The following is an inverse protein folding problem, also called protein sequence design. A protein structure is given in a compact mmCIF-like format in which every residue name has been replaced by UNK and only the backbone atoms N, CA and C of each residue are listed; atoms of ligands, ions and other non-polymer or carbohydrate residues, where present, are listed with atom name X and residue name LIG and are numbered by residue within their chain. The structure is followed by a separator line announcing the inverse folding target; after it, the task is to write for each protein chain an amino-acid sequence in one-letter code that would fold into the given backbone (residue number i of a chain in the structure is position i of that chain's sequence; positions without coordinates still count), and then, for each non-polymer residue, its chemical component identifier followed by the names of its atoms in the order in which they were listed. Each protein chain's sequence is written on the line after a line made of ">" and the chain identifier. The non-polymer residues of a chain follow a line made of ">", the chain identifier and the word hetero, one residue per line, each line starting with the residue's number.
data_IF_426864776778
#
_entry.id   IF_426864776778
#
_cell.length_a   1.000
_cell.length_b   1.000
_cell.length_c   1.000
_cell.angle_alpha   90.00
_cell.angle_beta   90.00
_cell.angle_gamma   90.00
#
_symmetry.space_group_name_H-M   'P 1'
#
loop_
_entity.id
_entity.type
_entity.pdbx_description
1 polymer ?
#
# COMPACT_ATOMS: atom_id res chain seq x y z
N UNK A 1 -5.33 -39.75 -24.54
CA UNK A 1 -3.88 -39.14 -23.46
C UNK A 1 -3.66 -37.54 -23.81
N UNK A 2 -3.84 -36.89 -24.99
CA UNK A 2 -3.47 -35.97 -24.72
C UNK A 2 -4.08 -34.81 -24.51
N UNK A 3 -5.76 -34.87 -24.24
CA UNK A 3 -6.51 -33.85 -23.76
C UNK A 3 -6.56 -33.56 -21.87
N UNK A 4 -5.75 -33.98 -21.19
CA UNK A 4 -5.62 -33.57 -20.04
C UNK A 4 -4.36 -33.18 -19.57
N UNK A 5 -3.36 -33.11 -20.56
CA UNK A 5 -2.36 -32.18 -20.72
C UNK A 5 -2.61 -30.81 -21.01
N UNK A 6 -3.44 -30.47 -22.15
CA UNK A 6 -3.85 -29.53 -23.07
C UNK A 6 -4.51 -28.77 -21.52
N UNK A 7 -5.99 -29.61 -21.05
CA UNK A 7 -6.28 -28.92 -19.86
C UNK A 7 -5.63 -28.20 -18.83
N UNK A 8 -4.57 -28.94 -18.47
CA UNK A 8 -3.30 -28.45 -17.41
C UNK A 8 -3.58 -27.29 -18.04
N UNK A 9 -2.75 -26.79 -19.04
CA UNK A 9 -1.90 -25.70 -19.68
C UNK A 9 -2.94 -24.70 -19.84
N UNK A 10 -4.19 -25.08 -20.13
CA UNK A 10 -5.10 -23.86 -19.82
C UNK A 10 -5.43 -23.46 -18.69
N UNK A 11 -5.61 -24.30 -17.66
CA UNK A 11 -5.62 -24.17 -16.19
C UNK A 11 -4.13 -23.10 -15.84
N UNK A 12 -3.21 -23.16 -16.16
CA UNK A 12 -1.43 -23.10 -15.75
C UNK A 12 -1.93 -21.31 -16.24
N UNK A 13 -2.22 -21.35 -17.69
CA UNK A 13 -2.61 -19.74 -18.28
C UNK A 13 -3.29 -18.92 -17.17
N UNK A 14 -4.68 -19.30 -17.11
CA UNK A 14 -5.33 -18.96 -16.43
C UNK A 14 -5.25 -18.45 -15.17
N UNK A 15 -4.65 -19.48 -13.87
CA UNK A 15 -4.11 -19.23 -12.66
C UNK A 15 -2.84 -18.22 -13.24
N UNK A 16 -1.97 -18.17 -14.48
CA UNK A 16 -0.80 -17.44 -14.41
C UNK A 16 -1.46 -15.66 -14.10
N UNK A 17 -2.64 -15.61 -15.34
CA UNK A 17 -3.23 -13.96 -16.16
C UNK A 17 -4.04 -13.92 -14.80
N UNK A 18 -4.16 -14.43 -14.02
CA UNK A 18 -4.99 -13.93 -12.46
C UNK A 18 -4.06 -13.57 -11.68
N UNK A 19 -3.11 -14.34 -11.31
CA UNK A 19 -2.19 -13.85 -10.22
C UNK A 19 -1.05 -12.93 -10.81
N UNK A 20 -0.75 -12.35 -11.81
CA UNK A 20 0.46 -11.79 -12.11
C UNK A 20 -0.10 -10.37 -11.89
N UNK A 21 -1.23 -9.45 -12.07
CA UNK A 21 -1.67 -8.41 -12.16
C UNK A 21 -1.69 -8.59 -10.10
N UNK A 22 -1.78 -8.91 -9.58
CA UNK A 22 -2.00 -8.67 -8.20
C UNK A 22 -0.56 -8.78 -7.61
N UNK A 23 0.69 -9.71 -7.99
CA UNK A 23 1.72 -9.34 -7.95
C UNK A 23 2.61 -8.09 -8.57
N UNK A 24 2.06 -7.34 -9.91
CA UNK A 24 2.42 -6.52 -10.44
C UNK A 24 1.87 -4.95 -9.63
N UNK A 25 0.35 -5.16 -8.95
CA UNK A 25 -0.30 -4.40 -8.41
C UNK A 25 0.68 -3.95 -6.97
N UNK A 26 1.23 -4.86 -6.53
CA UNK A 26 1.93 -4.96 -5.11
C UNK A 26 3.39 -4.64 -5.30
N UNK A 27 3.84 -4.83 -6.36
CA UNK A 27 5.30 -4.21 -6.75
C UNK A 27 5.05 -2.59 -6.89
N UNK A 28 4.34 -2.23 -7.56
CA UNK A 28 3.93 -0.85 -7.95
C UNK A 28 3.39 0.09 -6.56
N UNK A 29 3.15 -0.35 -5.89
CA UNK A 29 2.36 -0.23 -4.91
C UNK A 29 3.61 0.32 -3.53
N UNK A 30 4.55 -0.79 -3.53
CA UNK A 30 5.37 -0.81 -2.90
C UNK A 30 6.58 0.05 -3.41
N UNK A 31 6.44 0.53 -5.00
CA UNK A 31 8.00 1.25 -5.48
C UNK A 31 7.07 3.06 -4.90
N UNK A 32 6.42 3.38 -5.15
CA UNK A 32 5.36 4.59 -4.90
C UNK A 32 5.11 4.89 -3.77
N UNK A 33 4.38 4.16 -3.22
CA UNK A 33 3.86 4.37 -1.73
C UNK A 33 4.82 4.15 -0.58
N UNK A 34 5.93 4.48 -0.20
CA UNK A 34 7.18 4.17 0.53
C UNK A 34 7.41 2.50 0.71
N UNK A 35 6.96 2.23 0.29
CA UNK A 35 7.32 0.53 0.56
C UNK A 35 6.27 -0.06 1.07
N UNK A 36 4.98 0.63 1.26
CA UNK A 36 3.54 -0.24 1.56
C UNK A 36 3.40 -0.79 0.29
N UNK A 37 2.90 -2.06 0.83
CA UNK A 37 2.17 -3.45 -0.47
C UNK A 37 0.66 -2.65 -0.55
N UNK A 38 0.01 -1.83 0.03
CA UNK A 38 -1.26 -1.36 -0.08
C UNK A 38 -1.25 -0.10 -0.20
N UNK A 39 -1.99 0.68 -1.50
CA UNK A 39 -2.30 2.05 -0.72
C UNK A 39 -3.30 2.22 0.28
N UNK A 40 -3.41 3.27 0.52
CA UNK A 40 -4.48 3.70 1.90
C UNK A 40 -5.81 4.33 1.58
N UNK A 41 -7.02 3.37 0.60
CA UNK A 41 -7.65 3.80 -0.19
C UNK A 41 -8.85 4.55 1.19
N UNK A 42 -8.69 5.49 1.11
CA UNK A 42 -9.78 6.72 1.85
C UNK A 42 -10.43 6.40 1.40
N UNK A 43 -10.92 6.10 0.25
CA UNK A 43 -12.53 6.25 -0.46
C UNK A 43 -13.04 5.11 -0.42
N UNK A 44 -12.62 4.21 0.16
CA UNK A 44 -13.73 3.33 0.49
C UNK A 44 -14.13 2.84 2.21
N UNK A 45 -12.92 4.45 2.73
CA UNK A 45 -13.50 4.05 4.16
C UNK A 45 -13.85 5.88 4.49
N UNK A 46 -15.05 5.99 4.96
CA UNK A 46 -14.93 7.79 4.97
C UNK A 46 -14.53 8.17 6.15
N UNK A 47 -14.20 7.00 7.06
CA UNK A 47 -13.62 7.67 8.59
C UNK A 47 -12.31 8.20 8.37
N UNK A 48 -11.41 7.93 7.30
CA UNK A 48 -10.52 7.39 6.98
C UNK A 48 -9.84 9.17 6.29
N UNK A 49 -10.81 9.54 5.52
CA UNK A 49 -9.91 10.35 4.81
C UNK A 49 -9.80 12.13 6.14
N UNK A 50 -10.50 12.03 6.86
CA UNK A 50 -9.88 12.92 7.69
C UNK A 50 -8.09 12.52 8.37
N UNK A 51 -7.94 11.34 8.31
CA UNK A 51 -6.76 10.92 8.70
C UNK A 51 -5.50 10.70 7.45
N UNK A 52 -6.27 11.08 6.60
CA UNK A 52 -5.02 10.89 5.47
C UNK A 52 -4.89 12.42 5.12
N UNK A 53 -6.12 13.45 4.79
CA UNK A 53 -5.83 15.00 5.29
C UNK A 53 -4.41 15.65 6.13
N UNK A 54 -5.13 14.64 7.63
CA UNK A 54 -4.28 15.12 8.31
C UNK A 54 -2.83 14.82 8.22
N UNK A 55 -2.18 13.56 7.67
CA UNK A 55 -1.04 12.90 7.49
C UNK A 55 -0.44 13.92 6.39
N UNK A 56 -1.15 14.28 4.96
CA UNK A 56 -0.76 15.22 3.82
C UNK A 56 -0.29 16.38 4.50
N UNK A 57 -0.70 17.51 5.80
CA UNK A 57 -0.84 18.55 5.89
C UNK A 57 0.33 18.27 6.80
N UNK A 58 0.94 17.12 7.54
CA UNK A 58 1.81 17.30 8.57
C UNK A 58 3.58 17.06 8.15
N UNK A 59 3.28 15.77 6.59
CA UNK A 59 4.26 15.75 6.10
C UNK A 59 4.03 15.68 4.44
N UNK A 60 3.32 15.98 4.16
CA UNK A 60 3.58 16.41 2.89
C UNK A 60 3.17 15.07 2.32
N UNK A 61 2.84 13.98 2.64
CA UNK A 61 2.49 12.52 1.95
C UNK A 61 1.90 11.58 3.17
N UNK A 62 1.21 11.35 2.76
CA UNK A 62 -0.29 9.77 3.53
C UNK A 62 0.23 8.47 3.40
N UNK A 63 1.85 8.96 2.95
CA UNK A 63 2.52 7.47 2.80
C UNK A 63 3.46 7.35 3.88
N UNK A 64 3.86 8.61 4.07
CA UNK A 64 5.58 9.54 5.36
C UNK A 64 4.82 8.64 6.67
N UNK A 65 5.56 7.85 7.71
CA UNK A 65 5.01 7.79 8.95
C UNK A 65 5.50 8.92 9.72
N UNK A 66 5.23 9.39 10.82
CA UNK A 66 5.70 10.36 11.60
C UNK A 66 5.23 9.70 12.79
N UNK A 67 6.78 9.60 13.26
CA UNK A 67 6.69 8.98 14.84
C UNK A 67 6.84 9.93 15.98
N UNK A 68 7.34 9.35 17.13
CA UNK A 68 7.53 10.56 18.20
C UNK A 68 8.56 11.03 18.09
N UNK A 69 9.82 11.14 17.04
CA UNK A 69 10.44 12.16 16.59
C UNK A 69 9.96 13.89 15.67
N UNK A 70 8.73 13.42 15.52
CA UNK A 70 7.60 14.80 15.22
C UNK A 70 7.43 15.65 16.59
N UNK A 71 7.44 15.41 17.63
CA UNK A 71 6.85 15.78 18.87
C UNK A 71 7.53 16.82 19.03
N UNK A 72 7.09 18.18 19.52
CA UNK A 72 8.25 19.08 19.62
C UNK A 72 8.65 18.56 20.99
N UNK A 73 10.51 19.13 20.90
CA UNK A 73 10.92 18.02 21.87
C UNK A 73 10.93 19.24 22.79
N UNK A 74 10.10 19.13 24.31
CA UNK A 74 10.28 19.80 25.61
C UNK A 74 11.63 19.98 26.00
N UNK A 75 12.16 20.80 25.45
CA UNK A 75 13.58 21.49 25.95
C UNK A 75 13.25 22.10 27.39
N UNK A 76 13.12 21.27 28.07
CA UNK A 76 13.39 21.86 29.60
C UNK A 76 14.13 22.76 29.72
N UNK A 77 14.28 24.03 29.40
CA UNK A 77 14.59 25.27 29.89
C UNK A 77 13.13 25.42 30.94
N UNK A 78 13.41 24.55 32.55
CA UNK A 78 12.48 25.07 33.33
C UNK A 78 12.83 26.47 33.72
N UNK A 79 12.99 27.67 33.47
CA UNK A 79 12.83 28.68 34.26
C UNK A 79 11.80 28.98 34.97
#
# INVERSE_FOLDING_TARGET
>A
MFAGLAQGQAATLVVGLLTVPHYVAGAANWLFHNRHLRARDWEQHPDYFHWYLRDRRLTGSEYKPTGLEGLPTLSGKAE
#
